data_IF_772039227264
#
_entry.id   IF_772039227264
#
_cell.length_a   1.000
_cell.length_b   1.000
_cell.length_c   1.000
_cell.angle_alpha   90.00
_cell.angle_beta   90.00
_cell.angle_gamma   90.00
#
_symmetry.space_group_name_H-M   'P 1'
#
loop_
_entity.id
_entity.type
_entity.pdbx_description
1 polymer ?
#
# COMPACT_ATOMS: atom_id res chain seq x y z
N UNK A 1 43.09 1.40 -51.85
CA UNK A 1 42.46 1.31 -53.40
C UNK A 1 43.19 0.46 -53.98
N UNK A 2 41.91 -0.57 -55.02
CA UNK A 2 42.59 -1.49 -55.48
C UNK A 2 41.73 -2.69 -54.44
N UNK A 3 40.19 -2.93 -54.45
CA UNK A 3 39.49 -3.15 -55.37
C UNK A 3 39.44 -4.60 -56.40
N UNK A 4 37.96 -5.21 -56.03
CA UNK A 4 37.36 -6.03 -56.86
C UNK A 4 38.19 -7.57 -56.27
N UNK A 5 37.05 -9.04 -55.54
CA UNK A 5 35.22 -9.00 -56.76
C UNK A 5 34.53 -10.01 -55.98
N UNK A 6 33.60 -10.35 -55.71
CA UNK A 6 32.22 -11.18 -55.61
C UNK A 6 32.65 -12.25 -55.60
N UNK A 7 32.29 -13.08 -54.19
CA UNK A 7 31.91 -14.62 -54.84
C UNK A 7 30.58 -14.65 -53.76
N UNK A 8 29.49 -14.55 -54.35
CA UNK A 8 27.62 -14.69 -54.80
C UNK A 8 28.00 -16.37 -54.69
N UNK A 9 28.21 -17.44 -53.40
CA UNK A 9 27.15 -18.79 -53.78
C UNK A 9 26.10 -18.81 -52.09
N UNK A 10 25.23 -18.98 -53.15
CA UNK A 10 23.73 -19.67 -52.23
C UNK A 10 24.13 -20.71 -51.16
N UNK A 11 23.71 -20.41 -50.21
CA UNK A 11 23.32 -21.30 -48.85
C UNK A 11 22.08 -20.61 -48.49
N UNK A 12 20.69 -20.01 -48.65
CA UNK A 12 19.22 -20.00 -48.56
C UNK A 12 18.69 -21.71 -48.23
N UNK A 13 18.68 -22.22 -47.42
CA UNK A 13 18.07 -23.31 -46.59
C UNK A 13 18.42 -23.78 -45.10
N UNK A 14 17.58 -23.78 -44.05
CA UNK A 14 18.38 -24.74 -42.75
C UNK A 14 18.61 -23.70 -42.05
N UNK A 15 18.09 -22.89 -41.44
CA UNK A 15 17.52 -22.50 -40.03
C UNK A 15 16.31 -22.58 -39.96
N UNK A 16 15.65 -23.63 -39.96
CA UNK A 16 14.35 -24.07 -39.25
C UNK A 16 14.00 -23.02 -37.96
N UNK A 17 13.27 -22.13 -38.28
CA UNK A 17 12.79 -21.28 -36.75
C UNK A 17 11.43 -21.91 -36.41
N UNK A 18 11.51 -23.34 -36.22
CA UNK A 18 10.98 -24.08 -35.66
C UNK A 18 11.15 -24.91 -33.90
N UNK A 19 12.35 -24.58 -33.92
CA UNK A 19 12.97 -25.32 -32.82
C UNK A 19 12.96 -24.47 -30.96
N UNK A 20 13.08 -23.09 -31.09
CA UNK A 20 13.32 -22.36 -29.95
C UNK A 20 11.83 -21.65 -29.46
N UNK A 21 10.75 -22.32 -30.07
CA UNK A 21 9.49 -22.06 -29.14
C UNK A 21 8.47 -22.80 -28.47
N UNK A 22 8.89 -23.66 -28.57
CA UNK A 22 8.33 -24.86 -27.86
C UNK A 22 8.25 -25.16 -26.28
N UNK A 23 9.33 -24.62 -25.37
CA UNK A 23 9.64 -24.80 -23.97
C UNK A 23 8.37 -23.73 -23.35
N UNK A 24 7.99 -24.09 -22.63
CA UNK A 24 6.77 -23.65 -21.78
C UNK A 24 7.52 -22.16 -21.54
N UNK A 25 8.72 -22.24 -20.63
CA UNK A 25 9.65 -21.59 -19.86
C UNK A 25 10.63 -20.81 -20.57
N UNK A 26 10.62 -20.42 -21.74
CA UNK A 26 11.41 -20.17 -22.62
C UNK A 26 11.84 -19.13 -21.93
N UNK A 27 10.98 -18.27 -21.53
CA UNK A 27 11.85 -16.73 -21.03
C UNK A 27 12.58 -16.35 -19.40
N UNK A 28 12.50 -17.60 -19.22
CA UNK A 28 12.94 -17.97 -17.95
C UNK A 28 14.54 -18.83 -18.37
N UNK A 29 14.40 -19.54 -19.60
CA UNK A 29 15.52 -19.98 -20.19
C UNK A 29 16.53 -19.05 -20.30
N UNK A 30 15.76 -17.84 -21.29
CA UNK A 30 16.77 -16.53 -21.49
C UNK A 30 17.17 -16.00 -20.69
N UNK A 31 16.49 -15.59 -19.42
CA UNK A 31 17.47 -15.04 -18.30
C UNK A 31 18.10 -15.93 -17.36
N UNK A 32 17.75 -17.13 -17.52
CA UNK A 32 19.08 -18.01 -16.83
C UNK A 32 20.70 -17.79 -17.47
N UNK A 33 20.23 -17.76 -19.00
CA UNK A 33 21.82 -17.74 -19.79
C UNK A 33 22.14 -16.28 -19.89
N UNK A 34 21.28 -15.64 -19.76
CA UNK A 34 21.89 -14.15 -18.93
C UNK A 34 22.96 -14.08 -18.09
N UNK A 35 22.36 -14.67 -17.09
CA UNK A 35 23.07 -14.88 -15.19
C UNK A 35 24.01 -15.62 -15.73
N UNK A 36 23.94 -16.58 -16.22
CA UNK A 36 25.06 -17.52 -16.74
C UNK A 36 26.14 -16.92 -17.29
N UNK A 37 25.80 -15.76 -18.02
CA UNK A 37 26.68 -15.39 -18.96
C UNK A 37 27.71 -14.18 -17.96
N UNK A 38 26.92 -13.23 -17.55
CA UNK A 38 27.45 -12.99 -16.48
C UNK A 38 28.46 -13.07 -15.23
N UNK A 39 28.27 -13.99 -15.00
CA UNK A 39 28.71 -14.89 -14.16
C UNK A 39 30.04 -15.51 -14.86
N UNK A 40 29.77 -15.69 -16.06
CA UNK A 40 30.86 -15.99 -17.11
C UNK A 40 31.83 -15.18 -17.21
N UNK A 41 31.43 -14.06 -17.44
CA UNK A 41 32.68 -12.52 -17.71
C UNK A 41 32.87 -11.94 -15.84
N UNK A 42 32.23 -12.32 -15.28
CA UNK A 42 33.36 -11.71 -13.95
C UNK A 42 34.20 -12.97 -13.28
N UNK A 43 33.86 -14.42 -13.25
CA UNK A 43 34.73 -14.90 -13.23
C UNK A 43 35.85 -15.13 -13.88
N UNK A 44 36.03 -15.00 -15.10
CA UNK A 44 36.85 -14.84 -16.55
C UNK A 44 38.05 -13.30 -15.93
N UNK A 45 36.72 -12.60 -15.59
CA UNK A 45 37.62 -11.20 -15.50
C UNK A 45 38.60 -10.92 -14.09
N UNK A 46 38.13 -11.98 -13.15
CA UNK A 46 39.49 -12.55 -12.00
C UNK A 46 39.72 -13.90 -12.40
N UNK A 47 40.48 -13.97 -13.37
CA UNK A 47 41.14 -14.90 -13.30
C UNK A 47 42.70 -14.65 -13.43
N UNK A 48 43.71 -15.31 -13.61
CA UNK A 48 45.12 -15.14 -13.32
C UNK A 48 45.82 -16.17 -14.02
N UNK A 49 45.14 -17.42 -14.67
CA UNK A 49 45.39 -18.48 -15.19
C UNK A 49 44.67 -19.08 -16.30
N UNK A 50 44.96 -20.21 -17.25
CA UNK A 50 44.37 -20.67 -18.25
C UNK A 50 43.75 -21.96 -17.15
N UNK A 51 43.95 -22.29 -16.32
CA UNK A 51 43.28 -23.29 -15.75
C UNK A 51 42.24 -22.49 -15.04
N UNK A 52 42.19 -21.45 -14.63
CA UNK A 52 40.71 -20.57 -13.97
C UNK A 52 40.32 -20.21 -15.14
N UNK A 53 40.33 -20.21 -16.37
CA UNK A 53 39.73 -19.60 -17.64
C UNK A 53 38.98 -20.76 -17.60
N UNK A 54 39.65 -21.89 -18.01
CA UNK A 54 39.17 -23.38 -18.43
C UNK A 54 38.02 -23.16 -17.53
N UNK A 55 38.12 -23.42 -16.09
CA UNK A 55 37.19 -23.95 -14.73
C UNK A 55 35.83 -23.04 -15.26
N UNK A 56 35.68 -21.49 -15.49
CA UNK A 56 35.03 -20.63 -15.74
C UNK A 56 34.28 -21.03 -17.19
N UNK A 57 34.53 -21.31 -17.97
CA UNK A 57 34.40 -22.25 -19.07
C UNK A 57 33.55 -23.87 -18.93
N UNK A 58 34.28 -23.94 -17.63
CA UNK A 58 33.30 -25.24 -17.62
C UNK A 58 31.98 -24.84 -16.63
N UNK A 59 32.22 -24.61 -15.78
CA UNK A 59 30.90 -23.71 -15.08
C UNK A 59 29.75 -23.29 -15.66
N UNK A 60 29.98 -22.17 -16.75
CA UNK A 60 29.12 -21.50 -17.58
C UNK A 60 28.59 -22.85 -18.33
N UNK A 61 29.34 -23.45 -19.21
CA UNK A 61 28.45 -25.03 -19.58
C UNK A 61 27.30 -25.62 -18.93
N UNK A 62 27.98 -25.87 -17.71
CA UNK A 62 26.63 -26.44 -16.81
C UNK A 62 25.52 -25.55 -16.16
N UNK A 63 26.41 -24.30 -16.09
CA UNK A 63 25.29 -23.10 -15.82
C UNK A 63 23.81 -23.27 -16.68
N UNK A 64 24.60 -23.06 -17.97
CA UNK A 64 23.61 -23.23 -19.34
C UNK A 64 22.70 -24.13 -19.48
N UNK A 65 23.16 -25.56 -19.18
CA UNK A 65 22.61 -27.16 -19.27
C UNK A 65 21.49 -26.94 -18.24
N UNK A 66 21.73 -26.51 -16.86
CA UNK A 66 21.05 -26.63 -15.97
C UNK A 66 19.61 -25.83 -15.91
N UNK A 67 19.94 -24.63 -16.66
CA UNK A 67 18.70 -23.26 -17.00
C UNK A 67 17.13 -24.50 -17.28
N UNK A 68 16.32 -23.67 -16.98
CA UNK A 68 14.84 -23.96 -17.09
C UNK A 68 14.98 -23.87 -19.50
N UNK A 69 14.61 -24.68 -19.66
CA UNK A 69 14.53 -25.23 -21.47
C UNK A 69 16.11 -25.80 -21.88
N UNK A 70 17.24 -25.35 -20.97
CA UNK A 70 17.99 -26.39 -21.54
C UNK A 70 18.24 -27.37 -21.46
N UNK A 71 19.80 -27.89 -21.34
CA UNK A 71 19.71 -29.71 -21.67
C UNK A 71 19.27 -30.44 -20.62
N UNK A 72 19.54 -29.99 -19.58
CA UNK A 72 18.90 -30.92 -18.24
C UNK A 72 17.12 -30.61 -17.83
N UNK A 73 17.09 -29.48 -18.52
CA UNK A 73 15.33 -28.80 -18.03
C UNK A 73 14.77 -28.92 -19.83
N UNK A 74 14.75 -29.39 -20.14
CA UNK A 74 13.95 -29.62 -21.91
C UNK A 74 12.76 -29.17 -22.13
N UNK A 75 11.79 -28.97 -20.51
CA UNK A 75 10.00 -29.19 -20.25
C UNK A 75 9.88 -28.20 -19.60
N UNK A 76 11.56 -26.88 -19.54
CA UNK A 76 11.07 -26.06 -18.14
C UNK A 76 11.44 -26.11 -16.87
N UNK A 77 10.71 -25.43 -16.56
CA UNK A 77 10.62 -26.18 -15.08
C UNK A 77 9.98 -27.37 -14.31
N UNK A 78 9.12 -27.93 -15.12
CA UNK A 78 8.35 -29.00 -15.33
C UNK A 78 9.32 -30.55 -14.41
N UNK A 79 9.79 -30.76 -13.36
CA UNK A 79 10.62 -31.52 -13.04
C UNK A 79 12.39 -31.40 -12.84
N UNK A 80 12.35 -29.74 -12.75
CA UNK A 80 13.44 -29.26 -13.05
C UNK A 80 14.06 -28.93 -11.97
N UNK A 81 15.09 -29.29 -11.40
CA UNK A 81 15.66 -29.04 -9.73
C UNK A 81 16.61 -27.99 -10.15
N UNK A 82 16.13 -26.69 -10.74
CA UNK A 82 16.50 -25.65 -10.96
C UNK A 82 16.78 -24.85 -9.74
N UNK A 83 17.44 -23.62 -9.24
CA UNK A 83 16.90 -22.81 -8.21
C UNK A 83 15.74 -22.06 -8.78
N UNK A 84 16.18 -21.23 -10.12
CA UNK A 84 15.05 -20.61 -10.75
C UNK A 84 13.55 -21.49 -10.49
N UNK A 85 12.86 -22.35 -10.28
CA UNK A 85 11.89 -23.19 -10.04
C UNK A 85 11.42 -23.38 -9.25
N UNK A 86 12.60 -23.20 -8.10
CA UNK A 86 11.87 -23.18 -6.64
C UNK A 86 10.92 -22.02 -6.22
N UNK A 87 9.71 -22.13 -5.54
CA UNK A 87 9.20 -21.09 -5.03
C UNK A 87 9.45 -20.72 -3.65
N UNK A 88 10.48 -20.92 -2.81
CA UNK A 88 10.87 -20.81 -1.51
C UNK A 88 10.83 -19.82 -0.86
N UNK A 89 10.58 -18.67 -1.70
CA UNK A 89 10.70 -17.09 -1.28
C UNK A 89 10.38 -16.16 -2.36
N UNK A 90 9.14 -15.88 -1.83
CA UNK A 90 8.29 -14.86 -3.17
C UNK A 90 9.17 -13.61 -2.56
N UNK A 91 9.40 -13.20 -1.88
CA UNK A 91 9.93 -12.20 -1.91
C UNK A 91 11.19 -11.18 -2.78
N UNK A 92 12.08 -12.66 -3.07
CA UNK A 92 13.11 -12.34 -3.66
C UNK A 92 13.04 -13.13 -5.30
N UNK A 93 11.95 -13.95 -5.14
CA UNK A 93 11.63 -14.17 -6.61
C UNK A 93 11.23 -13.32 -7.75
N UNK A 94 12.46 -13.17 -8.24
CA UNK A 94 12.25 -11.62 -9.30
C UNK A 94 10.90 -12.08 -10.62
N UNK A 95 10.28 -13.05 -10.82
CA UNK A 95 9.61 -13.48 -11.69
C UNK A 95 8.04 -13.12 -10.90
N UNK A 96 7.80 -13.47 -9.68
CA UNK A 96 6.44 -13.26 -8.85
C UNK A 96 6.34 -11.57 -8.69
N UNK A 97 7.37 -10.86 -8.04
CA UNK A 97 8.11 -9.48 -8.37
C UNK A 97 7.52 -8.85 -9.43
N UNK A 98 8.14 -9.12 -10.23
CA UNK A 98 7.60 -8.74 -11.48
C UNK A 98 6.10 -9.07 -12.26
N UNK A 99 5.60 -9.69 -11.73
CA UNK A 99 4.27 -10.18 -11.91
C UNK A 99 2.94 -9.56 -11.56
N UNK A 100 3.88 -9.61 -9.98
CA UNK A 100 2.69 -8.43 -9.15
C UNK A 100 2.79 -6.74 -9.24
N UNK A 101 4.24 -6.14 -9.93
CA UNK A 101 3.85 -5.23 -10.37
C UNK A 101 3.49 -5.07 -11.66
N UNK A 102 3.58 -5.60 -12.90
CA UNK A 102 2.66 -5.44 -13.61
C UNK A 102 1.07 -5.45 -13.59
N UNK A 103 0.36 -6.57 -12.70
CA UNK A 103 -0.74 -6.58 -12.60
C UNK A 103 -0.81 -5.67 -11.66
N UNK A 104 -0.76 -4.14 -10.87
CA UNK A 104 -1.13 -3.37 -10.23
C UNK A 104 -0.78 -2.38 -11.51
N UNK A 105 0.05 -2.18 -12.01
CA UNK A 105 0.34 -1.31 -13.37
C UNK A 105 -1.14 -1.12 -14.56
N UNK A 106 -1.57 -2.67 -14.41
CA UNK A 106 -2.83 -2.54 -15.19
C UNK A 106 -4.03 -2.26 -14.54
N UNK A 107 -4.15 -2.93 -12.87
CA UNK A 107 -5.39 -1.88 -12.08
C UNK A 107 -4.95 -1.07 -12.44
N UNK A 108 -3.92 -0.31 -12.00
CA UNK A 108 -4.05 1.22 -12.01
C UNK A 108 -4.24 1.77 -13.33
N UNK A 109 -4.12 1.28 -14.62
CA UNK A 109 -4.29 1.88 -15.91
C UNK A 109 -5.94 1.96 -15.87
N UNK A 110 -6.29 0.81 -15.68
CA UNK A 110 -7.91 0.31 -15.50
C UNK A 110 -8.49 1.73 -14.89
N UNK A 111 -8.02 1.60 -13.32
CA UNK A 111 -9.23 2.51 -12.40
C UNK A 111 -9.08 4.20 -12.51
N UNK A 112 -8.09 4.59 -13.40
CA UNK A 112 -7.59 5.92 -13.52
C UNK A 112 -8.80 5.90 -14.34
N UNK A 113 -9.25 5.28 -15.13
CA UNK A 113 -10.46 5.35 -16.06
C UNK A 113 -11.75 5.43 -15.82
N UNK A 114 -12.27 4.84 -14.49
CA UNK A 114 -13.57 4.51 -14.00
C UNK A 114 -14.02 5.94 -13.12
N UNK A 115 -13.60 6.97 -13.24
CA UNK A 115 -14.22 8.53 -12.47
C UNK A 115 -15.19 8.15 -11.61
N UNK A 116 -15.01 6.95 -10.73
CA UNK A 116 -15.82 6.87 -9.27
C UNK A 116 -16.54 5.87 -9.39
N UNK A 117 -16.62 5.21 -10.39
CA UNK A 117 -17.68 4.49 -10.75
C UNK A 117 -16.95 3.03 -9.81
N UNK A 118 -17.85 2.52 -8.52
CA UNK A 118 -17.10 1.72 -7.96
C UNK A 118 -17.73 0.41 -8.44
N UNK A 119 -18.56 0.05 -9.41
CA UNK A 119 -18.53 -1.14 -10.39
C UNK A 119 -17.51 -1.51 -11.36
N UNK A 120 -17.02 -0.57 -11.95
CA UNK A 120 -15.91 -0.05 -12.91
C UNK A 120 -14.54 -0.27 -11.88
N UNK A 121 -14.44 -0.01 -10.96
CA UNK A 121 -13.20 -0.07 -10.20
C UNK A 121 -12.91 -1.82 -9.34
N UNK A 122 -14.12 -1.99 -9.34
CA UNK A 122 -14.47 -3.83 -8.70
C UNK A 122 -14.23 -4.83 -10.01
N UNK A 123 -14.71 -4.38 -11.14
CA UNK A 123 -14.51 -5.49 -12.23
C UNK A 123 -12.96 -4.89 -13.17
N UNK A 124 -12.02 -3.90 -12.61
CA UNK A 124 -10.85 -3.61 -12.92
C UNK A 124 -9.75 -4.60 -12.13
N UNK A 125 -10.22 -4.82 -10.33
CA UNK A 125 -9.64 -5.28 -9.65
C UNK A 125 -10.10 -6.87 -9.89
N UNK A 126 -11.02 -7.13 -9.81
CA UNK A 126 -11.39 -8.85 -10.62
C UNK A 126 -10.79 -8.75 -11.56
N UNK A 127 -10.56 -8.06 -12.77
CA UNK A 127 -9.40 -8.32 -13.88
C UNK A 127 -8.30 -8.91 -13.82
N UNK A 128 -7.39 -7.49 -12.83
CA UNK A 128 -6.12 -6.84 -13.16
C UNK A 128 -5.77 -7.65 -11.89
N UNK A 129 -6.42 -7.84 -10.76
CA UNK A 129 -5.75 -8.68 -9.76
C UNK A 129 -6.33 -9.92 -9.45
N UNK A 130 -7.07 -10.07 -8.99
CA UNK A 130 -7.89 -11.35 -8.66
C UNK A 130 -7.49 -12.54 -10.29
N UNK A 131 -7.61 -12.16 -10.97
CA UNK A 131 -6.85 -12.98 -12.44
C UNK A 131 -5.63 -12.82 -12.79
N UNK A 132 -5.02 -11.46 -12.75
CA UNK A 132 -3.97 -11.26 -12.94
C UNK A 132 -2.71 -11.71 -11.86
N UNK A 133 -2.93 -12.26 -10.39
CA UNK A 133 -2.12 -12.45 -9.77
C UNK A 133 -2.28 -14.47 -9.98
N UNK A 134 -3.51 -14.50 -10.36
CA UNK A 134 -3.60 -16.18 -10.67
C UNK A 134 -3.06 -16.53 -11.92
N UNK A 135 -2.23 -15.69 -12.48
CA UNK A 135 -1.59 -16.18 -13.93
C UNK A 135 -0.07 -15.73 -12.99
N UNK A 136 0.35 -15.28 -11.83
CA UNK A 136 1.41 -15.46 -11.64
C UNK A 136 2.18 -16.82 -10.83
N UNK A 137 3.36 -17.05 -11.44
CA UNK A 137 4.33 -18.11 -10.75
C UNK A 137 4.14 -18.42 -9.51
N UNK A 138 4.02 -19.45 -8.68
CA UNK A 138 4.23 -19.25 -7.54
C UNK A 138 2.60 -18.72 -6.76
N UNK A 139 1.53 -18.19 -7.12
CA UNK A 139 0.54 -17.97 -6.75
C UNK A 139 -0.50 -18.91 -5.92
N UNK A 140 -0.34 -20.41 -6.25
CA UNK A 140 -1.04 -21.64 -5.08
C UNK A 140 -0.18 -21.46 -4.17
N UNK A 141 0.82 -21.22 -3.88
CA UNK A 141 2.08 -21.54 -2.89
C UNK A 141 2.07 -20.03 -2.36
N UNK A 142 1.47 -19.10 -2.68
CA UNK A 142 1.36 -18.22 -1.47
C UNK A 142 0.78 -18.52 -0.21
N UNK A 143 1.51 -18.56 1.03
CA UNK A 143 0.82 -19.10 2.20
C UNK A 143 -0.45 -18.48 2.28
N UNK A 144 -1.15 -18.85 3.02
CA UNK A 144 -2.77 -18.17 3.28
C UNK A 144 -2.27 -17.33 4.62
N UNK A 145 -1.27 -17.53 5.55
CA UNK A 145 -0.81 -17.20 6.61
C UNK A 145 0.70 -17.03 6.59
N UNK A 146 1.15 -15.79 6.23
CA UNK A 146 2.74 -15.25 7.02
C UNK A 146 2.25 -14.12 7.68
N UNK A 147 2.66 -13.81 8.92
CA UNK A 147 2.59 -13.24 9.63
C UNK A 147 3.75 -12.18 9.52
N UNK A 148 3.57 -11.17 8.50
CA UNK A 148 4.41 -10.06 8.12
C UNK A 148 4.67 -9.01 9.15
N UNK A 149 5.49 -8.49 9.25
CA UNK A 149 5.30 -6.91 10.53
C UNK A 149 5.15 -5.54 9.92
N UNK A 150 5.23 -5.65 8.80
CA UNK A 150 5.00 -4.52 7.99
C UNK A 150 3.72 -3.70 7.16
N UNK A 151 2.60 -4.47 8.11
CA UNK A 151 1.22 -4.27 7.47
C UNK A 151 0.63 -2.60 8.02
N UNK A 152 0.63 -2.25 6.94
CA UNK A 152 -0.36 -1.14 7.66
C UNK A 152 -2.04 -1.23 6.92
N UNK A 153 -2.33 -1.66 8.52
CA UNK A 153 -3.78 -1.62 8.93
C UNK A 153 -4.73 -0.95 8.61
N UNK A 154 -5.27 -0.58 7.18
CA UNK A 154 -6.47 0.30 7.00
C UNK A 154 -7.30 -0.52 7.75
N UNK A 155 -8.09 -0.19 8.82
CA UNK A 155 -9.72 -0.07 9.37
C UNK A 155 -10.35 1.08 8.51
N UNK A 156 -10.31 1.11 6.82
CA UNK A 156 -11.34 0.88 6.29
C UNK A 156 -13.22 0.51 6.66
N UNK A 157 -13.63 1.59 7.75
CA UNK A 157 -15.11 1.14 8.01
C UNK A 157 -15.93 2.24 6.84
N UNK A 158 -16.17 1.43 5.42
CA UNK A 158 -17.01 2.04 4.27
C UNK A 158 -18.70 2.56 5.57
N UNK A 159 -19.06 3.47 5.76
CA UNK A 159 -20.16 3.92 6.15
C UNK A 159 -20.49 5.33 5.41
N UNK A 160 -21.86 5.18 4.22
CA UNK A 160 -23.10 5.17 4.49
C UNK A 160 -23.79 5.08 3.00
N UNK A 161 -24.91 4.37 3.21
CA UNK A 161 -26.12 5.33 2.20
C UNK A 161 -27.56 4.07 3.22
N UNK A 162 -27.74 4.80 3.94
CA UNK A 162 -29.65 4.55 4.76
C UNK A 162 -30.42 4.08 4.37
N UNK A 163 -30.19 3.48 3.08
CA UNK A 163 -31.64 3.01 2.17
C UNK A 163 -31.11 1.41 1.44
N UNK A 164 -29.89 1.08 1.28
CA UNK A 164 -29.12 0.17 0.50
C UNK A 164 -28.29 -1.12 1.36
N UNK A 165 -28.93 -1.94 1.24
CA UNK A 165 -28.12 -3.54 1.80
C UNK A 165 -26.74 -2.80 1.42
N UNK A 166 -25.36 -2.38 2.79
CA UNK A 166 -24.18 -2.53 2.34
C UNK A 166 -23.56 -3.56 3.47
N UNK A 167 -22.54 -3.67 2.63
CA UNK A 167 -21.55 -5.06 3.34
C UNK A 167 -20.65 -4.23 4.31
N UNK A 168 -20.42 -4.40 5.51
CA UNK A 168 -19.62 -3.98 6.58
C UNK A 168 -17.96 -5.01 6.16
N UNK A 169 -17.30 -3.96 5.57
CA UNK A 169 -16.04 -4.61 5.27
C UNK A 169 -14.85 -3.93 6.11
N UNK A 170 -14.09 -4.42 6.74
CA UNK A 170 -12.96 -3.58 7.35
C UNK A 170 -12.15 -4.74 6.79
N UNK A 171 -10.83 -4.32 6.07
CA UNK A 171 -9.58 -5.33 5.70
C UNK A 171 -8.19 -4.34 6.11
N UNK A 172 -8.13 -5.34 6.39
CA UNK A 172 -6.11 -5.40 6.73
C UNK A 172 -5.38 -5.39 4.73
N UNK A 173 -4.62 -4.49 4.96
CA UNK A 173 -4.17 -4.32 3.75
C UNK A 173 -2.57 -4.01 3.70
N UNK A 174 -1.16 -4.86 2.99
CA UNK A 174 -0.31 -4.34 2.68
C UNK A 174 -0.07 -2.46 1.93
N UNK A 175 1.11 -2.24 2.40
CA UNK A 175 1.54 -0.96 2.02
C UNK A 175 1.69 -1.53 0.38
N UNK A 176 2.31 -1.99 -0.25
CA UNK A 176 1.99 -2.36 -1.27
C UNK A 176 0.98 -2.87 -2.17
N UNK A 177 -0.31 -3.40 -1.29
CA UNK A 177 -1.68 -3.52 -1.69
C UNK A 177 -1.73 -5.20 -2.09
N UNK A 178 -0.59 -5.99 -1.82
CA UNK A 178 -0.80 -7.40 -2.38
C UNK A 178 -1.29 -8.33 -1.33
N UNK A 179 -1.54 -8.13 0.01
CA UNK A 179 -2.35 -8.60 0.84
C UNK A 179 -3.66 -7.84 0.97
N UNK A 180 -4.22 -8.28 1.16
CA UNK A 180 -5.80 -7.81 1.64
C UNK A 180 -6.63 -9.28 2.05
N UNK A 181 -6.65 -8.83 3.58
CA UNK A 181 -7.65 -9.96 4.35
C UNK A 181 -8.59 -8.98 5.29
N UNK A 182 -9.57 -9.51 5.22
CA UNK A 182 -10.84 -9.40 5.53
C UNK A 182 -10.68 -9.48 7.08
N UNK A 183 -10.64 -8.66 8.13
CA UNK A 183 -10.96 -8.22 9.67
C UNK A 183 -11.97 -8.33 9.75
N UNK A 184 -12.51 -9.74 11.32
CA UNK A 184 -13.95 -9.38 11.79
C UNK A 184 -13.38 -9.15 13.01
N UNK A 185 -13.40 -8.10 13.80
CA UNK A 185 -13.54 -7.71 15.35
C UNK A 185 -14.65 -8.04 15.70
N UNK A 186 -14.65 -8.78 17.07
CA UNK A 186 -15.79 -8.69 17.87
C UNK A 186 -16.06 -7.45 18.29
N UNK A 187 -17.31 -7.17 18.12
CA UNK A 187 -17.65 -5.93 18.80
C UNK A 187 -18.20 -5.72 19.77
N UNK A 188 -18.14 -5.39 20.87
CA UNK A 188 -18.46 -5.18 22.34
C UNK A 188 -19.40 -4.35 22.04
N UNK A 189 -20.14 -4.36 23.53
CA UNK A 189 -21.93 -4.16 23.65
C UNK A 189 -21.28 -2.20 24.03
N UNK A 190 -20.52 -1.78 23.56
CA UNK A 190 -20.40 -0.65 23.31
C UNK A 190 -20.29 0.08 21.98
N UNK A 191 -21.13 1.06 21.09
CA UNK A 191 -20.89 1.29 20.14
C UNK A 191 -20.11 1.88 19.57
N UNK A 192 -19.10 1.23 18.13
CA UNK A 192 -17.93 2.03 17.52
C UNK A 192 -18.87 2.88 16.74
N UNK A 193 -20.09 3.00 16.29
CA UNK A 193 -20.96 4.07 15.67
C UNK A 193 -19.83 5.33 15.72
N UNK A 194 -19.64 6.08 14.08
CA UNK A 194 -18.86 7.29 14.32
C UNK A 194 -17.96 7.60 15.01
N UNK A 195 -16.59 6.72 15.20
CA UNK A 195 -15.81 6.93 15.76
C UNK A 195 -14.52 7.19 15.51
N UNK A 196 -13.27 8.24 14.87
CA UNK A 196 -12.41 8.26 14.66
C UNK A 196 -11.12 7.32 15.44
N UNK A 197 -10.23 6.82 14.69
CA UNK A 197 -9.03 6.00 15.43
C UNK A 197 -7.72 6.41 14.42
N UNK A 198 -6.71 5.73 15.48
CA UNK A 198 -5.51 6.38 14.96
C UNK A 198 -4.11 5.08 15.64
N UNK A 199 -2.81 5.10 14.71
CA UNK A 199 -2.26 4.31 15.18
C UNK A 199 -1.11 5.11 15.82
N UNK A 200 -0.69 4.57 17.41
CA UNK A 200 -0.01 4.98 18.50
C UNK A 200 0.79 4.23 19.14
N UNK A 201 2.06 4.04 18.92
CA UNK A 201 3.04 3.18 19.61
C UNK A 201 2.40 1.96 19.69
N UNK A 202 2.70 1.54 18.43
CA UNK A 202 3.01 0.07 17.92
C UNK A 202 1.38 -0.19 17.98
N UNK A 203 0.00 0.49 18.13
CA UNK A 203 -1.40 0.17 18.76
C UNK A 203 -2.27 1.33 18.18
N UNK A 204 -3.47 0.20 17.90
CA UNK A 204 -4.58 0.96 16.86
C UNK A 204 -5.33 1.39 18.24
N UNK A 205 -5.70 2.73 18.71
CA UNK A 205 -6.38 3.19 19.24
C UNK A 205 -7.76 3.70 18.17
N UNK A 206 -9.07 3.88 19.31
CA UNK A 206 -10.00 4.36 18.80
C UNK A 206 -10.98 4.97 19.77
N UNK A 207 -11.20 6.07 19.26
CA UNK A 207 -11.87 7.43 20.42
C UNK A 207 -13.37 8.08 20.09
N UNK A 208 -13.49 7.90 21.00
CA UNK A 208 -14.73 8.24 20.49
C UNK A 208 -15.93 7.66 20.56
N UNK A 209 -17.49 8.09 20.04
CA UNK A 209 -18.55 7.32 19.02
C UNK A 209 -19.66 8.96 19.45
N UNK A 210 -20.60 8.60 18.50
CA UNK A 210 -21.70 9.86 18.06
C UNK A 210 -22.62 9.51 19.28
N UNK A 211 -23.21 10.33 20.11
CA UNK A 211 -24.44 10.22 20.80
C UNK A 211 -25.93 10.09 20.25
N UNK A 212 -26.04 9.12 19.68
CA UNK A 212 -27.69 9.03 18.82
C UNK A 212 -28.44 9.31 19.44
N UNK A 213 -28.79 9.68 21.31
CA UNK A 213 -29.96 9.47 21.92
C UNK A 213 -30.39 7.57 22.08
N UNK A 214 -29.96 6.95 21.37
CA UNK A 214 -30.71 5.88 21.73
C UNK A 214 -29.91 4.63 22.13
N UNK A 215 -29.01 4.60 23.18
CA UNK A 215 -27.97 3.77 23.46
C UNK A 215 -26.72 3.91 24.85
N UNK A 216 -26.45 3.01 24.90
CA UNK A 216 -25.12 3.41 25.73
C UNK A 216 -23.82 3.93 25.05
N UNK A 217 -23.95 4.93 24.57
CA UNK A 217 -23.18 5.32 23.68
C UNK A 217 -22.03 6.31 24.38
N UNK A 218 -20.65 6.28 24.74
CA UNK A 218 -19.54 6.61 25.03
C UNK A 218 -18.85 7.88 24.12
N UNK A 219 -19.09 8.57 24.12
CA UNK A 219 -18.58 9.97 23.21
C UNK A 219 -17.06 10.47 23.98
N UNK A 220 -16.94 9.65 25.23
CA UNK A 220 -15.43 9.98 25.94
C UNK A 220 -14.80 8.67 25.96
N UNK A 221 -14.78 8.09 25.81
CA UNK A 221 -14.20 6.36 25.58
C UNK A 221 -13.37 6.47 24.55
N UNK A 222 -12.21 5.87 25.14
CA UNK A 222 -10.82 5.36 24.65
C UNK A 222 -10.89 3.63 24.60
N UNK A 223 -10.86 3.27 23.51
CA UNK A 223 -10.54 1.88 23.30
C UNK A 223 -9.52 1.39 22.65
N UNK A 224 -8.68 0.43 22.91
CA UNK A 224 -7.72 -0.23 22.13
C UNK A 224 -7.85 -1.29 21.48
N UNK A 225 -7.71 -1.64 19.91
CA UNK A 225 -7.48 -3.45 19.71
C UNK A 225 -6.37 -3.93 20.01
N UNK A 226 -6.49 -5.22 20.36
CA UNK A 226 -5.61 -6.00 21.19
C UNK A 226 -5.54 -7.74 20.55
N UNK A 227 -5.33 -7.65 19.62
CA UNK A 227 -5.14 -9.50 18.57
C UNK A 227 -6.66 -9.14 17.92
N UNK A 228 -7.49 -9.98 18.38
CA UNK A 228 -9.29 -9.86 18.18
C UNK A 228 -9.60 -9.26 18.59
N UNK A 229 -9.62 -8.83 19.71
CA UNK A 229 -10.24 -7.93 20.87
C UNK A 229 -10.21 -6.40 20.76
N UNK A 230 -11.70 -5.59 21.48
CA UNK A 230 -11.69 -4.39 21.30
C UNK A 230 -11.93 -3.82 23.03
N UNK A 231 -10.88 -3.52 23.70
CA UNK A 231 -10.85 -3.09 24.92
C UNK A 231 -10.98 -1.70 25.07
N UNK A 232 -12.07 -1.70 26.01
CA UNK A 232 -12.11 -0.18 26.60
C UNK A 232 -10.88 0.12 27.38
N UNK A 233 -10.66 1.52 27.54
CA UNK A 233 -9.73 1.65 28.37
C UNK A 233 -10.53 2.73 29.58
N UNK A 234 -9.47 2.46 30.95
CA UNK A 234 -9.76 3.35 32.30
C UNK A 234 -9.73 4.62 32.02
N UNK A 235 -8.99 5.19 31.08
CA UNK A 235 -8.42 6.91 30.50
C UNK A 235 -9.44 6.95 29.94
N UNK A 236 -10.25 8.53 29.92
CA UNK A 236 -10.85 8.87 28.96
C UNK A 236 -10.49 10.22 28.28
N UNK A 237 -11.58 10.69 27.16
CA UNK A 237 -11.34 11.96 26.66
C UNK A 237 -11.69 12.78 27.84
N UNK A 238 -11.59 14.44 27.67
CA UNK A 238 -11.92 15.39 28.70
C UNK A 238 -13.03 15.80 27.64
N UNK A 239 -13.00 15.69 26.38
CA UNK A 239 -14.22 16.15 25.30
C UNK A 239 -14.31 15.10 24.42
N UNK A 240 -16.04 15.22 24.16
CA UNK A 240 -16.83 14.68 23.21
C UNK A 240 -15.82 14.46 21.45
N UNK A 241 -15.66 13.42 21.17
CA UNK A 241 -15.08 13.29 19.85
C UNK A 241 -16.11 12.17 19.08
N UNK A 242 -16.15 12.55 17.83
CA UNK A 242 -16.80 11.24 16.73
C UNK A 242 -16.31 11.66 15.47
N UNK A 243 -17.15 10.55 14.14
CA UNK A 243 -16.23 10.99 13.13
C UNK A 243 -15.91 12.24 12.18
N UNK A 244 -17.08 13.50 12.98
CA UNK A 244 -16.50 15.16 12.69
C UNK A 244 -15.13 15.43 13.17
N UNK A 245 -14.65 14.78 13.93
CA UNK A 245 -13.23 15.74 14.69
C UNK A 245 -11.90 15.27 13.42
N UNK A 246 -11.11 16.17 13.84
CA UNK A 246 -9.80 15.84 12.99
C UNK A 246 -8.84 14.62 13.98
N UNK A 247 -8.10 13.57 13.29
CA UNK A 247 -7.20 12.82 14.26
C UNK A 247 -5.90 12.95 13.38
N UNK A 248 -4.60 13.05 14.37
CA UNK A 248 -3.42 12.60 14.17
C UNK A 248 -2.49 11.96 15.38
N UNK A 249 -1.70 11.41 15.06
CA UNK A 249 -0.66 10.54 15.76
C UNK A 249 0.60 11.23 15.54
N UNK A 250 1.32 12.12 16.54
CA UNK A 250 2.60 12.38 16.40
C UNK A 250 3.56 11.25 17.51
N UNK A 251 4.67 12.16 17.94
CA UNK A 251 5.81 11.82 18.55
C UNK A 251 4.95 11.77 20.62
N UNK A 252 4.43 12.65 20.11
CA UNK A 252 4.24 13.39 21.72
C UNK A 252 2.47 12.29 21.88
N UNK A 253 1.60 12.01 20.99
CA UNK A 253 0.60 11.49 21.41
C UNK A 253 -0.36 11.41 20.03
N UNK A 254 -1.94 11.24 20.46
CA UNK A 254 -2.73 11.36 19.79
C UNK A 254 -3.90 12.38 19.51
N UNK A 255 -3.66 13.74 19.12
CA UNK A 255 -4.66 14.73 19.00
C UNK A 255 -6.10 14.48 18.70
N UNK A 256 -6.74 14.79 19.04
CA UNK A 256 -8.23 15.12 18.87
C UNK A 256 -9.10 16.22 18.72
N UNK A 257 -9.72 16.77 18.20
CA UNK A 257 -9.87 18.31 17.50
C UNK A 257 -11.14 18.41 17.21
N UNK A 258 -11.51 19.37 16.93
CA UNK A 258 -12.37 20.47 16.37
C UNK A 258 -14.08 19.96 16.64
N UNK A 259 -14.49 19.12 16.99
CA UNK A 259 -15.37 18.58 17.51
C UNK A 259 -16.21 19.51 18.77
N UNK A 260 -18.09 19.67 18.66
CA UNK A 260 -18.85 20.69 18.97
C UNK A 260 -18.75 21.97 19.22
N UNK A 261 -19.65 22.96 20.24
CA UNK A 261 -19.90 24.19 19.95
C UNK A 261 -18.83 25.20 19.18
N UNK A 262 -17.22 24.96 19.90
CA UNK A 262 -16.29 26.01 19.74
C UNK A 262 -15.74 25.43 18.35
N UNK A 263 -15.94 24.54 17.77
CA UNK A 263 -15.05 23.65 16.85
C UNK A 263 -13.66 24.25 16.48
N UNK A 264 -12.96 24.64 17.43
CA UNK A 264 -11.77 25.11 17.27
C UNK A 264 -10.49 24.70 18.47
N UNK A 265 -11.02 23.64 19.04
CA UNK A 265 -10.29 23.33 20.35
C UNK A 265 -9.79 21.43 19.94
N UNK A 266 -8.68 21.64 20.91
CA UNK A 266 -7.97 20.15 20.10
C UNK A 266 -7.69 19.29 22.06
N UNK A 267 -7.40 18.19 21.95
CA UNK A 267 -7.25 17.38 23.05
C UNK A 267 -5.88 16.40 22.96
N UNK A 268 -5.05 16.26 23.14
CA UNK A 268 -4.03 15.50 23.25
C UNK A 268 -3.91 14.07 24.32
N UNK A 269 -4.34 12.62 23.76
CA UNK A 269 -4.16 11.87 24.44
C UNK A 269 -2.42 10.97 24.27
N UNK A 270 -1.93 11.10 25.16
CA UNK A 270 -0.26 10.72 25.19
C UNK A 270 -0.16 8.99 25.65
N UNK A 271 -0.94 8.48 25.83
CA UNK A 271 -0.96 6.62 25.81
C UNK A 271 -1.25 6.52 27.25
N UNK A 272 -1.63 7.06 28.17
CA UNK A 272 -2.25 7.12 29.29
C UNK A 272 -2.91 8.31 30.28
N UNK A 273 -3.02 9.47 29.79
CA UNK A 273 -4.18 10.68 29.92
C UNK A 273 -4.30 11.33 29.25
N UNK A 274 -5.65 12.36 28.82
CA UNK A 274 -5.95 13.02 28.40
C UNK A 274 -5.80 14.18 28.84
N UNK A 275 -5.09 15.87 28.07
CA UNK A 275 -5.11 16.82 28.19
C UNK A 275 -5.69 17.98 27.46
N UNK A 276 -6.34 18.80 27.38
CA UNK A 276 -6.77 20.07 26.42
C UNK A 276 -5.07 20.71 25.89
N UNK A 277 -5.18 20.98 24.71
CA UNK A 277 -4.46 21.95 24.34
C UNK A 277 -5.03 23.42 24.37
N UNK A 278 -4.36 24.15 25.20
CA UNK A 278 -4.69 25.35 25.41
C UNK A 278 -4.36 26.56 24.01
N UNK A 279 -4.91 26.01 23.04
CA UNK A 279 -4.27 26.84 21.68
C UNK A 279 -5.73 26.17 21.08
N UNK A 280 -6.62 27.33 20.62
CA UNK A 280 -7.60 27.43 19.52
C UNK A 280 -7.06 27.62 18.20
N UNK A 281 -7.59 26.91 17.08
CA UNK A 281 -7.40 27.39 15.89
C UNK A 281 -7.98 28.87 15.72
N UNK A 282 -7.73 29.26 14.80
CA UNK A 282 -8.58 30.90 14.37
C UNK A 282 -9.60 30.29 12.68
N UNK A 283 -9.79 29.13 12.49
CA UNK A 283 -11.04 28.86 11.32
C UNK A 283 -11.53 27.42 12.13
N UNK A 284 -12.63 27.25 11.89
CA UNK A 284 -13.06 25.90 12.14
C UNK A 284 -12.46 24.99 11.09
N UNK A 285 -12.28 23.55 11.81
CA UNK A 285 -12.02 22.38 10.66
C UNK A 285 -12.86 21.30 10.92
N UNK A 286 -13.61 21.30 11.81
CA UNK A 286 -14.97 20.20 12.07
C UNK A 286 -15.01 19.59 10.38
N UNK A 287 -15.11 18.13 10.08
CA UNK A 287 -15.03 17.45 9.11
C UNK A 287 -13.83 17.78 7.91
N UNK A 288 -13.05 18.70 8.46
CA UNK A 288 -11.78 18.81 7.96
C UNK A 288 -10.83 17.28 8.14
N UNK A 289 -10.09 17.37 7.86
CA UNK A 289 -8.45 16.15 8.12
C UNK A 289 -7.22 16.73 8.91
N UNK A 290 -6.69 15.48 9.47
CA UNK A 290 -5.56 16.19 10.25
C UNK A 290 -4.37 15.19 9.90
N UNK A 291 -3.17 15.88 9.49
CA UNK A 291 -1.79 15.21 9.20
C UNK A 291 -0.20 15.96 10.15
N UNK A 292 0.15 14.33 9.79
CA UNK A 292 1.41 15.42 10.75
C UNK A 292 2.43 16.02 9.88
N UNK A 293 3.04 17.18 10.23
CA UNK A 293 3.72 18.06 9.19
C UNK A 293 5.32 18.63 10.10
N UNK A 294 6.00 18.03 9.51
CA UNK A 294 7.40 18.00 10.76
C UNK A 294 7.27 17.74 11.77
N UNK A 295 6.87 16.86 12.56
CA UNK A 295 6.79 16.72 13.68
C UNK A 295 5.08 17.29 14.59
N UNK A 296 4.58 18.21 13.99
CA UNK A 296 3.40 19.27 14.70
C UNK A 296 2.34 18.75 13.87
N UNK A 297 0.93 18.77 14.51
CA UNK A 297 -0.39 18.57 14.06
C UNK A 297 -0.50 19.33 13.11
N UNK A 298 -0.81 19.24 11.65
CA UNK A 298 -1.66 19.99 11.14
C UNK A 298 -2.96 20.12 10.24
N UNK A 299 -3.88 20.86 10.40
CA UNK A 299 -5.20 20.69 10.29
C UNK A 299 -5.23 21.36 8.88
N UNK A 300 -6.18 20.92 7.55
CA UNK A 300 -6.39 21.00 6.31
C UNK A 300 -7.93 20.66 6.26
N UNK A 301 -8.56 22.03 5.74
CA UNK A 301 -9.70 21.59 5.02
C UNK A 301 -11.26 22.04 6.21
N UNK A 302 -12.35 21.39 5.32
CA UNK A 302 -13.39 21.26 6.95
C UNK A 302 -14.56 22.59 6.48
N UNK A 303 -15.58 22.60 7.35
CA UNK A 303 -16.81 23.82 7.03
C UNK A 303 -15.92 25.31 6.96
N UNK A 304 -14.98 25.10 7.77
CA UNK A 304 -14.48 26.74 7.97
C UNK A 304 -13.93 26.80 6.39
N UNK A 305 -13.68 26.01 5.38
CA UNK A 305 -13.02 26.58 4.42
C UNK A 305 -11.62 25.92 3.91
N UNK A 306 -11.13 26.04 3.21
CA UNK A 306 -9.67 25.61 2.60
C UNK A 306 -8.39 25.67 3.52
N UNK A 307 -8.40 26.53 4.58
CA UNK A 307 -7.39 27.05 5.61
C UNK A 307 -6.91 25.64 5.97
N UNK A 308 -5.59 26.03 6.00
CA UNK A 308 -4.90 24.65 6.63
C UNK A 308 -3.83 25.34 8.08
N UNK A 309 -3.81 24.92 9.00
CA UNK A 309 -3.13 25.56 10.26
C UNK A 309 -2.28 24.62 10.57
N UNK A 310 -1.05 24.68 11.37
CA UNK A 310 -0.01 24.05 11.87
C UNK A 310 -0.39 24.23 13.61
N UNK A 311 -0.37 23.59 14.24
CA UNK A 311 -0.12 23.86 15.69
C UNK A 311 1.51 23.84 16.08
N UNK A 312 1.71 24.56 16.77
CA UNK A 312 2.98 24.74 17.46
C UNK A 312 3.51 25.09 18.63
N UNK A 313 4.81 25.55 19.54
CA UNK A 313 4.96 25.76 20.55
C UNK A 313 3.85 27.21 20.74
N UNK A 314 3.88 27.91 19.84
CA UNK A 314 3.20 29.40 20.19
C UNK A 314 1.73 29.37 19.85
N UNK A 315 1.16 28.27 19.75
CA UNK A 315 -0.05 27.91 19.14
C UNK A 315 -0.40 28.08 17.42
N UNK A 316 -1.60 27.48 17.41
CA UNK A 316 -2.17 27.64 15.76
C UNK A 316 -1.54 28.84 15.29
N UNK A 317 -0.53 28.23 13.66
CA UNK A 317 -0.52 29.46 12.79
C UNK A 317 -0.87 29.12 11.98
N UNK A 318 -1.93 29.79 10.71
CA UNK A 318 -2.22 29.69 9.82
C UNK A 318 -1.28 29.31 8.29
N UNK A 319 -1.07 28.11 7.73
CA UNK A 319 0.03 28.06 6.47
C UNK A 319 -0.79 28.43 5.13
N UNK A 320 0.16 28.34 4.04
CA UNK A 320 -0.40 28.10 2.88
C UNK A 320 -1.64 27.32 2.82
N UNK A 321 -3.27 27.72 2.07
CA UNK A 321 -4.28 27.44 1.97
C UNK A 321 -4.07 26.11 0.70
N UNK A 322 -4.92 25.17 1.40
CA UNK A 322 -5.64 24.29 0.19
C UNK A 322 -6.11 24.78 -0.96
N UNK A 323 -6.07 24.73 -2.14
CA UNK A 323 -6.31 24.81 -3.15
C UNK A 323 -7.89 25.19 -3.72
N UNK A 324 -8.74 23.49 -3.27
CA UNK A 324 -9.99 23.43 -2.79
C UNK A 324 -10.16 22.94 -1.67
N UNK A 325 -12.01 23.33 -0.99
CA UNK A 325 -11.67 22.70 0.26
C UNK A 325 -12.05 21.40 0.48
N UNK A 326 -11.04 20.83 1.22
CA UNK A 326 -11.22 19.39 1.11
C UNK A 326 -12.07 18.83 2.23
N UNK A 327 -13.10 19.14 2.33
CA UNK A 327 -14.04 18.86 3.46
C UNK A 327 -14.66 16.71 3.27
N UNK A 328 -14.42 16.41 4.91
CA UNK A 328 -14.58 14.84 4.43
C UNK A 328 -13.87 14.03 3.65
N UNK A 329 -12.05 14.92 3.36
CA UNK A 329 -11.20 14.32 2.85
C UNK A 329 -10.61 13.45 3.91
N UNK A 330 -10.06 12.77 2.76
CA UNK A 330 -8.76 11.11 3.49
C UNK A 330 -7.09 12.66 4.10
N UNK A 331 -6.25 12.44 5.18
CA UNK A 331 -5.09 12.85 4.39
C UNK A 331 -4.46 12.26 5.36
N UNK A 332 -2.85 11.89 5.14
CA UNK A 332 -2.04 11.30 5.92
C UNK A 332 -0.74 12.08 4.85
N UNK A 333 0.17 11.75 6.17
CA UNK A 333 1.79 12.38 6.10
C UNK A 333 2.48 11.22 4.76
N UNK A 334 3.50 11.91 4.45
CA UNK A 334 4.57 10.96 3.29
C UNK A 334 5.49 12.00 3.35
N UNK A 335 6.46 11.26 4.30
CA UNK A 335 8.02 11.89 4.41
C UNK A 335 7.60 12.96 5.00
N UNK A 336 8.34 13.88 4.43
CA UNK A 336 8.18 15.74 5.23
C UNK A 336 6.94 16.65 4.64
N UNK A 337 5.89 16.00 4.06
CA UNK A 337 4.83 16.25 3.48
C UNK A 337 3.90 15.58 3.48
N UNK A 338 2.38 16.22 2.91
CA UNK A 338 1.05 15.96 3.51
C UNK A 338 0.36 15.83 2.43
N UNK A 339 -0.37 14.37 2.11
CA UNK A 339 -0.71 13.85 0.58
C UNK A 339 -2.16 13.86 1.84
N UNK A 340 -3.40 15.02 0.77
CA UNK A 340 -4.72 14.89 0.97
C UNK A 340 -5.67 14.04 -0.17
N UNK A 341 -6.78 12.81 -0.01
CA UNK A 341 -7.28 12.54 -0.89
C UNK A 341 -8.99 12.54 -0.69
N UNK A 342 -9.31 12.80 -1.63
CA UNK A 342 -10.80 12.81 -2.09
C UNK A 342 -11.76 13.98 -1.37
N UNK A 343 -12.50 13.69 -0.57
CA UNK A 343 -13.24 14.68 0.06
C UNK A 343 -14.49 14.81 -0.93
N UNK A 344 -15.59 15.76 -0.23
CA UNK A 344 -16.64 16.69 -0.85
C UNK A 344 -15.92 18.33 -1.38
N UNK A 345 -16.19 18.70 -2.33
CA UNK A 345 -15.84 19.92 -2.98
C UNK A 345 -17.27 20.74 -3.51
N UNK A 346 -17.12 21.82 -3.40
CA UNK A 346 -18.37 22.58 -3.83
C UNK A 346 -18.96 22.38 -5.34
N UNK A 347 -17.42 22.21 -6.36
CA UNK A 347 -17.45 21.67 -7.75
C UNK A 347 -17.01 20.29 -7.76
N UNK A 348 -18.64 19.80 -7.34
CA UNK A 348 -18.81 18.40 -7.70
C UNK A 348 -18.01 16.96 -8.71
N UNK A 349 -17.06 16.82 -7.38
CA UNK A 349 -15.64 16.06 -7.83
C UNK A 349 -14.92 15.44 -6.58
N UNK A 350 -14.77 14.64 -6.83
CA UNK A 350 -13.67 14.06 -5.38
C UNK A 350 -12.57 14.56 -5.88
N UNK A 351 -11.81 15.28 -5.30
CA UNK A 351 -10.39 15.67 -5.44
C UNK A 351 -9.18 15.05 -4.66
N UNK A 352 -8.58 14.16 -5.39
CA UNK A 352 -7.22 13.69 -4.82
C UNK A 352 -6.17 14.21 -5.27
N UNK A 353 -5.40 15.60 -4.02
CA UNK A 353 -4.15 16.19 -4.87
C UNK A 353 -2.88 15.78 -3.60
N UNK A 354 -1.61 16.14 -4.01
CA UNK A 354 -0.46 16.12 -3.19
C UNK A 354 -0.28 17.36 -3.08
N UNK A 355 -0.61 17.96 -1.83
CA UNK A 355 0.35 19.27 -1.02
C UNK A 355 1.54 19.23 -0.78
N UNK A 356 2.61 20.44 -1.69
CA UNK A 356 3.63 20.18 -1.57
C UNK A 356 4.31 20.89 0.12
#
# INVERSE_FOLDING_TARGET
MKIFSSFLFLISSLFDEGGAQQCPDYQLGQQCDEQCSDRFFDCRNNCNDHLCENKCLTDFGECVSDCPCGQNCPNGCSGCPHPLCSCDNLETDYEFQQCKVTALQEFDSCAMNCLNNWYCIDACYKKDIQDGFSKCKCFDDIPSVEDDKDHLTLLGTALDNYYDNYFEMGYATHTDGIFQEDRFYNRPNFSLYDTVSAIFKDSVYIFGAELNGYGPYDARAIQMVNGCEITKLSSTLLREVDNRAGIVSTSDGVYTCFRGYDYKWCQLFDGSSTQLINHTTRHDHEFGCMAELNGNPTAIGGDGGSYVETLRSSGWTEITRHIINPEKSGCTTVGNNIVTIGGRSDEQGMSSKLSY
#
